data_IF_460199380576
#
_entry.id   IF_460199380576
#
_cell.length_a   1.000
_cell.length_b   1.000
_cell.length_c   1.000
_cell.angle_alpha   90.00
_cell.angle_beta   90.00
_cell.angle_gamma   90.00
#
_symmetry.space_group_name_H-M   'P 1'
#
loop_
_entity.id
_entity.type
_entity.pdbx_description
1 polymer ?
#
# COMPACT_ATOMS: atom_id res chain seq x y z
N UNK A 1 -20.15 0.71 15.90
CA UNK A 1 -20.60 1.47 14.11
C UNK A 1 -19.52 1.87 13.70
N UNK A 2 -19.06 1.02 12.32
CA UNK A 2 -18.05 1.13 11.44
C UNK A 2 -18.01 2.67 10.99
N UNK A 3 -16.67 3.47 10.87
CA UNK A 3 -16.49 4.45 9.94
C UNK A 3 -16.46 4.24 8.51
N UNK A 4 -17.68 4.79 8.21
CA UNK A 4 -17.90 5.07 6.97
C UNK A 4 -16.55 5.41 6.32
N UNK A 5 -15.71 5.00 5.16
CA UNK A 5 -14.50 5.70 4.03
C UNK A 5 -14.97 6.98 4.40
N UNK A 6 -14.54 8.16 4.65
CA UNK A 6 -14.59 9.43 4.24
C UNK A 6 -14.41 9.54 2.77
N UNK A 7 -15.10 9.30 2.29
CA UNK A 7 -14.95 9.70 0.17
C UNK A 7 -14.97 11.19 0.57
N UNK A 8 -13.34 12.30 0.28
CA UNK A 8 -13.10 12.90 0.18
C UNK A 8 -13.93 13.94 -0.41
N UNK A 9 -14.44 14.69 -0.81
CA UNK A 9 -15.34 15.67 -1.37
C UNK A 9 -14.76 15.20 -3.04
N UNK A 10 -16.16 15.24 -3.52
CA UNK A 10 -16.07 15.33 -5.19
C UNK A 10 -15.85 16.98 -5.38
N UNK A 11 -14.58 17.27 -6.39
CA UNK A 11 -14.14 18.11 -6.75
C UNK A 11 -15.10 19.03 -8.16
N UNK A 12 -15.15 17.71 -8.80
CA UNK A 12 -16.53 17.98 -9.77
C UNK A 12 -16.77 16.37 -10.42
N UNK A 13 -18.40 16.93 -10.38
CA UNK A 13 -18.80 15.53 -11.45
C UNK A 13 -19.16 16.39 -12.95
N UNK A 14 -19.27 15.40 -14.01
CA UNK A 14 -19.35 15.93 -14.97
C UNK A 14 -19.87 14.71 -15.74
N UNK A 15 -21.53 14.70 -16.61
CA UNK A 15 -21.77 13.67 -17.47
C UNK A 15 -21.66 14.44 -18.86
N UNK A 16 -21.16 13.78 -19.82
CA UNK A 16 -21.20 13.91 -21.23
C UNK A 16 -22.48 12.98 -21.94
N UNK A 17 -24.03 13.17 -22.21
CA UNK A 17 -24.46 12.71 -22.63
C UNK A 17 -24.62 12.74 -24.63
N UNK A 18 -25.25 12.17 -25.24
CA UNK A 18 -25.64 12.07 -26.55
C UNK A 18 -24.17 12.12 -27.48
N UNK A 19 -23.46 10.86 -26.91
CA UNK A 19 -22.27 11.10 -28.26
C UNK A 19 -21.64 10.26 -28.87
N UNK A 20 -22.96 9.42 -29.06
CA UNK A 20 -23.42 8.44 -30.21
C UNK A 20 -22.02 7.67 -30.88
N UNK A 21 -21.09 7.54 -30.13
CA UNK A 21 -19.66 7.07 -31.13
C UNK A 21 -19.60 5.41 -31.26
N UNK A 22 -19.77 4.53 -31.85
CA UNK A 22 -19.53 3.55 -32.00
C UNK A 22 -18.05 3.05 -31.76
N UNK A 23 -17.05 4.12 -31.79
CA UNK A 23 -15.60 3.80 -31.58
C UNK A 23 -15.41 4.15 -30.61
N UNK A 24 -14.66 3.16 -29.46
CA UNK A 24 -14.20 3.49 -27.93
C UNK A 24 -12.58 4.40 -28.06
N UNK A 25 -12.62 4.69 -29.22
CA UNK A 25 -11.22 5.48 -29.22
C UNK A 25 -11.43 7.01 -29.63
N UNK A 26 -12.10 6.69 -30.58
CA UNK A 26 -12.73 8.21 -30.83
C UNK A 26 -13.76 8.91 -29.28
N UNK A 27 -14.06 8.33 -28.72
CA UNK A 27 -14.98 8.50 -27.81
C UNK A 27 -14.01 9.30 -26.24
N UNK A 28 -12.87 8.04 -26.53
CA UNK A 28 -11.81 8.58 -25.04
C UNK A 28 -10.61 9.89 -25.76
N UNK A 29 -10.94 10.25 -27.16
CA UNK A 29 -10.67 11.81 -27.47
C UNK A 29 -11.10 12.51 -27.31
N UNK A 30 -12.63 12.32 -27.60
CA UNK A 30 -13.81 13.28 -26.71
C UNK A 30 -14.08 13.41 -25.60
N UNK A 31 -14.07 12.55 -24.66
CA UNK A 31 -13.39 12.99 -23.51
C UNK A 31 -12.10 13.50 -22.71
N UNK A 32 -11.43 13.57 -23.65
CA UNK A 32 -9.84 14.06 -23.34
C UNK A 32 -10.08 15.39 -23.92
N UNK A 33 -10.50 16.19 -24.54
CA UNK A 33 -11.19 17.61 -25.25
C UNK A 33 -12.44 17.95 -24.17
N UNK A 34 -13.24 17.33 -23.12
CA UNK A 34 -14.54 17.96 -23.33
C UNK A 34 -13.91 17.82 -21.19
N UNK A 35 -12.82 17.07 -20.97
CA UNK A 35 -11.80 17.05 -19.68
C UNK A 35 -10.92 17.74 -19.42
N UNK A 36 -10.84 19.31 -18.94
CA UNK A 36 -9.97 20.00 -18.30
C UNK A 36 -9.88 19.99 -17.00
N UNK A 37 -8.29 19.38 -17.12
CA UNK A 37 -7.73 18.92 -15.82
C UNK A 37 -6.98 20.26 -15.79
N UNK A 38 -6.65 21.03 -15.09
CA UNK A 38 -5.59 22.28 -14.49
C UNK A 38 -4.98 22.33 -13.29
N UNK A 39 -6.01 21.07 -12.10
CA UNK A 39 -5.33 21.26 -11.03
C UNK A 39 -4.90 19.32 -10.55
N UNK A 40 -3.69 19.11 -10.18
CA UNK A 40 -3.15 18.03 -9.95
C UNK A 40 -2.75 18.26 -8.45
N UNK A 41 -2.68 16.92 -8.08
CA UNK A 41 -2.85 15.82 -7.67
C UNK A 41 -4.69 15.45 -8.13
N UNK A 42 -5.19 14.61 -8.43
CA UNK A 42 -6.36 14.39 -8.49
C UNK A 42 -7.02 13.02 -8.42
N UNK A 43 -8.01 12.15 -7.99
CA UNK A 43 -8.23 11.05 -8.70
C UNK A 43 -9.88 10.66 -9.25
N UNK A 44 -9.79 9.91 -10.61
CA UNK A 44 -10.71 9.79 -11.59
C UNK A 44 -11.38 8.44 -11.55
N UNK A 45 -12.50 8.48 -11.77
CA UNK A 45 -13.76 7.62 -12.01
C UNK A 45 -14.13 8.08 -13.05
N UNK A 46 -14.22 6.97 -13.37
CA UNK A 46 -14.92 7.28 -15.39
C UNK A 46 -16.11 5.74 -14.96
N UNK A 47 -17.40 6.21 -15.21
CA UNK A 47 -18.45 5.49 -15.65
C UNK A 47 -19.20 5.80 -17.40
N UNK A 48 -19.11 4.52 -18.23
CA UNK A 48 -19.51 4.76 -19.39
C UNK A 48 -20.80 4.01 -19.53
N UNK A 49 -21.95 4.97 -19.94
CA UNK A 49 -23.42 3.54 -20.48
C UNK A 49 -23.06 3.78 -21.73
N UNK A 50 -23.53 2.54 -22.31
CA UNK A 50 -23.32 2.06 -23.26
C UNK A 50 -24.50 1.20 -23.89
N UNK A 51 -25.17 1.23 -25.01
CA UNK A 51 -26.29 0.89 -25.81
C UNK A 51 -25.54 -0.21 -26.45
N UNK A 52 -26.19 -1.33 -26.36
CA UNK A 52 -26.14 -2.57 -27.52
C UNK A 52 -27.33 -2.99 -28.13
N UNK A 53 -27.28 -3.66 -29.18
CA UNK A 53 -28.48 -3.84 -30.26
C UNK A 53 -28.43 -5.04 -30.81
N UNK A 54 -29.56 -6.25 -31.04
CA UNK A 54 -29.58 -7.39 -31.70
C UNK A 54 -29.35 -6.79 -33.12
N UNK A 55 -28.86 -7.35 -34.13
CA UNK A 55 -29.28 -7.06 -35.58
C UNK A 55 -30.06 -7.44 -35.90
N UNK A 56 -31.14 -8.27 -35.24
CA UNK A 56 -31.98 -8.73 -36.09
C UNK A 56 -33.56 -8.87 -35.83
N UNK A 57 -33.41 -8.59 -34.02
CA UNK A 57 -34.46 -8.22 -33.25
C UNK A 57 -34.74 -6.50 -32.85
N UNK A 58 -33.72 -5.65 -33.27
CA UNK A 58 -33.85 -4.45 -33.18
C UNK A 58 -34.11 -4.31 -31.12
N UNK A 59 -33.79 -5.18 -30.26
CA UNK A 59 -33.79 -4.86 -28.97
C UNK A 59 -32.70 -4.28 -28.37
N UNK A 60 -32.97 -3.11 -28.05
CA UNK A 60 -31.57 -2.34 -27.61
C UNK A 60 -31.29 -2.46 -25.74
N UNK A 61 -30.79 -2.68 -25.43
CA UNK A 61 -30.50 -2.53 -24.12
C UNK A 61 -29.17 -1.74 -23.53
N UNK A 62 -29.01 -0.99 -22.31
CA UNK A 62 -28.08 -0.08 -21.60
C UNK A 62 -27.41 -1.04 -20.97
N UNK A 63 -25.64 -1.00 -20.74
CA UNK A 63 -25.19 -1.58 -19.89
C UNK A 63 -23.99 -0.27 -19.51
N UNK A 64 -23.45 -0.77 -18.59
CA UNK A 64 -22.38 0.04 -17.52
C UNK A 64 -21.53 -0.51 -17.43
N UNK A 65 -19.84 0.03 -18.09
CA UNK A 65 -19.27 -0.11 -17.60
C UNK A 65 -18.21 1.14 -16.54
N UNK A 66 -17.84 0.58 -15.29
CA UNK A 66 -17.33 0.99 -14.10
C UNK A 66 -15.60 1.20 -14.21
N UNK A 67 -15.29 1.97 -14.69
CA UNK A 67 -13.67 2.01 -14.55
C UNK A 67 -13.08 2.35 -12.85
N UNK A 68 -11.93 1.02 -12.79
CA UNK A 68 -11.52 1.51 -11.23
C UNK A 68 -11.08 2.60 -11.06
N UNK A 69 -10.91 3.10 -9.89
CA UNK A 69 -10.58 4.89 -9.94
C UNK A 69 -9.31 4.74 -9.52
N UNK A 70 -8.83 5.88 -10.52
CA UNK A 70 -7.09 5.83 -10.87
C UNK A 70 -6.47 7.23 -9.97
N UNK A 71 -5.30 7.27 -9.40
CA UNK A 71 -4.87 8.90 -9.00
C UNK A 71 -4.08 8.77 -10.01
N UNK A 72 -4.12 10.30 -10.36
CA UNK A 72 -3.67 10.86 -11.70
C UNK A 72 -2.94 11.97 -11.07
N UNK A 73 -1.28 12.26 -11.03
CA UNK A 73 -0.56 13.37 -10.50
C UNK A 73 -0.14 14.35 -10.94
N UNK A 74 0.09 13.69 -12.59
CA UNK A 74 0.88 14.87 -13.44
C UNK A 74 -0.10 14.29 -14.97
N UNK A 75 0.35 15.24 -16.22
CA UNK A 75 -0.63 15.36 -17.34
C UNK A 75 0.29 14.28 -18.02
N UNK A 76 1.20 13.78 -17.82
CA UNK A 76 2.08 12.43 -18.27
C UNK A 76 1.38 11.37 -17.86
N UNK A 77 1.21 10.89 -16.27
CA UNK A 77 0.27 9.99 -16.39
C UNK A 77 -1.41 10.37 -16.62
N UNK A 78 -2.07 11.44 -17.02
CA UNK A 78 -2.96 11.04 -17.20
C UNK A 78 -3.45 10.58 -18.91
N UNK A 79 -2.21 10.92 -19.77
CA UNK A 79 -2.05 10.32 -21.36
C UNK A 79 -2.43 8.66 -21.03
N UNK A 80 -1.14 7.77 -19.95
CA UNK A 80 -1.15 6.54 -19.49
C UNK A 80 -2.84 6.20 -18.97
N UNK A 81 -3.85 6.88 -18.36
CA UNK A 81 -4.50 6.47 -17.70
C UNK A 81 -5.95 6.40 -18.78
N UNK A 82 -5.88 7.10 -19.56
CA UNK A 82 -6.77 7.36 -20.92
C UNK A 82 -6.58 5.77 -21.89
N UNK A 83 -4.75 5.97 -21.93
CA UNK A 83 -4.88 4.29 -22.65
C UNK A 83 -5.23 3.25 -22.08
N UNK A 84 -4.60 2.90 -20.68
CA UNK A 84 -5.65 1.78 -19.62
C UNK A 84 -7.18 1.81 -19.86
N UNK A 85 -7.47 2.83 -19.89
CA UNK A 85 -9.01 3.07 -19.77
C UNK A 85 -9.73 2.48 -21.46
N UNK A 86 -9.22 2.71 -22.61
CA UNK A 86 -9.19 2.11 -23.71
C UNK A 86 -9.25 0.62 -24.30
N UNK A 87 -7.83 0.22 -23.55
CA UNK A 87 -7.41 -1.22 -23.51
C UNK A 87 -8.93 -1.79 -22.44
N UNK A 88 -8.97 -1.42 -21.84
CA UNK A 88 -10.46 -2.23 -20.41
C UNK A 88 -11.71 -1.97 -21.03
N UNK A 89 -11.76 -1.31 -21.75
CA UNK A 89 -13.21 -0.74 -21.72
C UNK A 89 -13.32 -2.10 -23.40
N UNK A 90 -12.43 -1.72 -24.18
CA UNK A 90 -12.49 -2.79 -25.11
C UNK A 90 -12.90 -4.41 -24.83
N UNK A 91 -12.14 -4.77 -23.62
CA UNK A 91 -12.03 -5.71 -23.57
C UNK A 91 -13.33 -5.95 -22.38
N UNK A 92 -13.92 -5.27 -22.33
CA UNK A 92 -15.20 -5.27 -21.32
C UNK A 92 -16.45 -5.45 -22.41
N UNK A 93 -16.10 -4.54 -23.93
CA UNK A 93 -17.23 -4.89 -25.01
C UNK A 93 -17.20 -6.11 -25.49
N UNK A 94 -16.19 -6.67 -26.01
CA UNK A 94 -15.88 -8.12 -26.30
C UNK A 94 -16.43 -9.15 -25.48
N UNK A 95 -15.86 -8.51 -24.16
CA UNK A 95 -16.56 -9.69 -23.09
C UNK A 95 -17.79 -9.83 -23.11
N UNK A 96 -18.78 -8.48 -23.37
CA UNK A 96 -20.17 -8.65 -23.49
C UNK A 96 -20.78 -9.15 -24.84
N UNK A 97 -20.16 -9.40 -25.91
CA UNK A 97 -20.79 -9.36 -27.18
C UNK A 97 -20.41 -11.63 -27.36
N UNK A 98 -19.22 -11.33 -25.89
CA UNK A 98 -19.01 -13.38 -26.31
C UNK A 98 -19.91 -13.81 -25.78
N UNK A 99 -20.45 -13.64 -24.65
CA UNK A 99 -21.73 -14.15 -23.80
C UNK A 99 -22.80 -14.74 -24.60
N UNK A 100 -22.60 -14.50 -26.12
CA UNK A 100 -23.77 -15.42 -26.56
C UNK A 100 -25.27 -15.09 -27.04
N UNK A 101 -25.15 -13.48 -26.34
CA UNK A 101 -26.56 -12.98 -26.27
C UNK A 101 -27.16 -12.24 -27.73
N UNK A 102 -26.51 -12.47 -28.70
CA UNK A 102 -26.70 -12.04 -29.78
C UNK A 102 -26.32 -9.90 -29.97
N UNK A 103 -26.33 -9.71 -28.74
CA UNK A 103 -25.92 -8.29 -28.56
C UNK A 103 -24.79 -7.75 -29.04
N UNK A 104 -24.75 -6.97 -29.80
CA UNK A 104 -23.65 -6.30 -30.66
C UNK A 104 -23.72 -4.47 -30.09
N UNK A 105 -22.51 -4.40 -29.84
CA UNK A 105 -22.07 -2.96 -29.00
C UNK A 105 -22.61 -1.56 -30.12
N UNK A 106 -23.49 -0.69 -29.76
CA UNK A 106 -24.05 0.44 -31.08
C UNK A 106 -23.56 1.71 -30.66
N UNK A 107 -23.76 2.00 -29.59
CA UNK A 107 -22.72 3.60 -29.00
C UNK A 107 -23.02 3.53 -27.62
N UNK A 108 -21.49 4.36 -27.35
CA UNK A 108 -21.72 5.23 -25.64
C UNK A 108 -23.07 5.94 -26.12
N UNK A 109 -23.59 5.98 -24.83
CA UNK A 109 -24.95 7.35 -24.77
C UNK A 109 -24.82 8.01 -23.92
N UNK A 110 -23.63 7.81 -22.84
CA UNK A 110 -23.24 8.97 -21.75
C UNK A 110 -22.05 8.29 -21.23
N UNK A 111 -21.13 9.52 -20.57
CA UNK A 111 -20.05 9.26 -19.87
C UNK A 111 -20.07 9.93 -18.67
N UNK A 112 -20.43 9.71 -17.54
CA UNK A 112 -20.11 10.03 -15.97
C UNK A 112 -18.90 10.34 -15.62
N UNK A 113 -18.06 11.39 -15.33
CA UNK A 113 -16.60 11.79 -15.26
C UNK A 113 -16.27 12.54 -14.02
N UNK A 114 -15.96 11.74 -12.92
CA UNK A 114 -15.86 12.29 -11.19
C UNK A 114 -14.35 12.39 -10.54
N UNK A 115 -13.86 13.65 -10.89
CA UNK A 115 -12.89 14.05 -9.79
C UNK A 115 -13.28 14.69 -8.22
N UNK A 116 -12.22 13.14 -7.73
CA UNK A 116 -12.07 13.72 -6.27
C UNK A 116 -10.85 14.44 -5.87
N UNK A 117 -10.77 15.29 -4.76
CA UNK A 117 -9.71 15.64 -4.40
C UNK A 117 -8.41 14.10 -3.37
N UNK A 118 -7.56 14.22 -4.52
CA UNK A 118 -6.60 13.29 -3.64
C UNK A 118 -5.63 14.20 -2.95
N UNK A 119 -5.53 13.91 -1.81
CA UNK A 119 -4.67 14.41 -0.87
C UNK A 119 -2.90 13.17 -0.99
N UNK A 120 -2.26 13.65 -2.08
CA UNK A 120 -1.23 12.99 -1.93
C UNK A 120 -0.62 12.03 -1.03
N UNK A 121 -0.55 10.63 -1.14
CA UNK A 121 0.14 9.65 -0.39
C UNK A 121 1.55 9.76 -0.40
N UNK A 122 2.14 10.26 -1.54
CA UNK A 122 3.33 10.13 -1.95
C UNK A 122 4.44 11.04 -1.36
N UNK A 123 5.94 10.62 -1.23
CA UNK A 123 6.83 11.48 -0.50
C UNK A 123 7.29 12.44 -1.46
N UNK A 124 6.88 13.53 -1.64
CA UNK A 124 7.52 14.52 -2.85
C UNK A 124 8.64 15.31 -1.74
N UNK A 125 7.89 16.15 -0.88
CA UNK A 125 8.41 16.94 0.17
C UNK A 125 8.85 16.86 1.52
N UNK A 126 9.44 17.21 2.30
CA UNK A 126 9.28 16.95 3.78
C UNK A 126 8.36 17.15 4.64
N UNK A 127 7.65 16.45 5.45
CA UNK A 127 6.61 17.03 6.41
C UNK A 127 6.72 17.69 7.72
N UNK A 128 6.34 18.75 7.65
CA UNK A 128 7.13 18.96 9.34
C UNK A 128 6.59 17.94 10.43
N UNK A 129 7.91 17.74 11.28
CA UNK A 129 7.38 17.16 12.23
C UNK A 129 6.37 17.83 13.59
N UNK A 130 5.36 17.34 14.41
CA UNK A 130 4.38 17.91 15.13
C UNK A 130 5.16 17.75 15.89
N UNK A 131 6.33 17.25 16.42
CA UNK A 131 7.46 17.49 17.78
C UNK A 131 9.12 17.57 17.39
N UNK A 132 9.62 18.14 18.29
CA UNK A 132 10.97 18.36 18.45
C UNK A 132 11.98 16.82 18.56
N UNK A 133 12.61 16.37 17.55
CA UNK A 133 13.40 15.29 17.97
C UNK A 133 14.75 15.30 17.40
N UNK A 134 15.89 14.86 17.89
CA UNK A 134 17.15 14.33 17.75
C UNK A 134 17.07 13.26 16.80
N UNK A 135 16.67 12.30 17.10
CA UNK A 135 16.65 10.80 16.00
C UNK A 135 16.44 10.91 14.67
N UNK A 136 15.24 11.80 14.59
CA UNK A 136 14.80 11.61 13.37
C UNK A 136 15.49 12.70 12.17
N UNK A 137 15.61 12.23 11.20
CA UNK A 137 16.12 13.09 10.06
C UNK A 137 15.56 13.30 8.69
N UNK A 138 15.03 14.32 9.41
CA UNK A 138 13.78 15.71 8.01
C UNK A 138 14.39 16.06 7.14
N UNK A 139 15.01 15.41 5.99
CA UNK A 139 15.74 16.19 4.97
C UNK A 139 14.87 17.29 4.38
N UNK A 140 15.18 18.47 4.86
CA UNK A 140 14.18 19.66 3.94
C UNK A 140 13.92 20.17 2.60
N UNK A 141 13.43 19.44 1.65
CA UNK A 141 13.31 19.71 0.18
C UNK A 141 12.29 20.28 -0.24
N UNK A 142 12.40 22.15 0.23
CA UNK A 142 11.35 22.95 -0.23
C UNK A 142 11.07 22.62 -1.45
N UNK A 143 12.21 22.46 -2.53
CA UNK A 143 12.44 23.19 -3.72
C UNK A 143 12.55 21.96 -4.76
N UNK A 144 11.94 20.82 -4.48
CA UNK A 144 11.94 19.48 -5.62
C UNK A 144 10.77 18.79 -4.63
N UNK A 145 11.23 17.73 -5.82
CA UNK A 145 10.12 16.37 -5.50
C UNK A 145 11.22 14.82 -5.08
N UNK A 146 12.67 15.48 -4.65
CA UNK A 146 13.28 14.35 -4.62
C UNK A 146 13.16 13.58 -2.78
N UNK A 147 12.32 13.95 -2.04
CA UNK A 147 12.34 13.59 -0.26
C UNK A 147 12.68 12.27 0.04
N UNK A 148 12.32 10.88 -1.54
CA UNK A 148 12.78 9.51 -1.19
C UNK A 148 14.23 9.71 -1.57
N UNK A 149 14.62 10.36 -2.11
CA UNK A 149 15.87 10.40 -2.56
C UNK A 149 16.87 10.90 -1.61
N UNK A 150 16.67 12.28 -1.54
CA UNK A 150 17.29 12.33 -0.20
C UNK A 150 17.14 11.67 1.18
N UNK A 151 16.12 11.14 1.22
CA UNK A 151 15.96 9.87 2.59
C UNK A 151 17.24 8.76 2.35
N UNK A 152 17.04 8.10 1.33
CA UNK A 152 18.23 7.25 1.18
C UNK A 152 19.88 7.96 1.26
N UNK A 153 19.73 9.10 0.55
CA UNK A 153 21.31 9.86 0.80
C UNK A 153 21.81 10.20 2.46
N UNK A 154 20.67 10.60 2.96
CA UNK A 154 20.78 10.83 4.31
C UNK A 154 21.11 9.70 5.47
N UNK A 155 20.76 8.29 4.91
CA UNK A 155 20.99 7.04 5.57
C UNK A 155 22.27 6.41 4.88
N UNK A 156 22.60 6.80 3.19
CA UNK A 156 24.03 6.00 3.47
C UNK A 156 25.42 7.42 3.87
N UNK A 157 24.94 8.55 3.75
CA UNK A 157 25.81 9.35 4.52
C UNK A 157 25.58 10.30 5.40
N UNK A 158 25.73 9.83 6.95
CA UNK A 158 25.39 10.80 7.97
C UNK A 158 26.09 11.48 8.24
N UNK A 159 24.81 12.86 8.69
CA UNK A 159 25.62 13.99 8.94
C UNK A 159 25.31 14.32 10.01
N UNK A 160 26.78 15.33 11.35
CA UNK A 160 26.19 15.48 12.59
C UNK A 160 25.49 16.61 12.57
N UNK A 161 26.01 17.98 11.70
CA UNK A 161 25.28 19.11 12.15
C UNK A 161 24.48 19.35 10.68
N UNK A 162 23.50 19.98 11.45
CA UNK A 162 22.43 20.24 10.44
C UNK A 162 21.83 19.69 9.16
N UNK A 163 21.87 18.19 9.59
CA UNK A 163 21.33 16.92 9.04
C UNK A 163 19.80 17.15 8.26
N UNK A 164 19.33 18.00 8.50
CA UNK A 164 18.45 18.25 7.78
C UNK A 164 18.34 19.20 6.24
N UNK A 165 19.21 19.60 5.78
CA UNK A 165 19.77 20.54 4.70
C UNK A 165 19.87 19.55 3.61
N UNK A 166 19.69 19.51 2.72
CA UNK A 166 19.86 19.29 1.43
C UNK A 166 21.24 19.37 0.89
N UNK A 167 21.47 20.06 1.12
CA UNK A 167 22.98 20.75 0.88
C UNK A 167 23.81 20.20 0.68
N UNK A 168 24.66 18.92 2.40
CA UNK A 168 24.95 18.41 2.99
C UNK A 168 25.22 16.61 1.73
N UNK A 169 24.34 16.67 1.28
CA UNK A 169 23.86 15.47 0.53
C UNK A 169 24.16 15.60 -0.99
N UNK A 170 23.91 16.66 -1.61
CA UNK A 170 23.58 17.49 -2.95
C UNK A 170 24.88 16.86 -3.75
N UNK A 171 26.31 16.55 -3.09
CA UNK A 171 27.68 15.83 -3.70
C UNK A 171 27.38 14.68 -4.35
N UNK A 172 26.52 13.55 -3.49
CA UNK A 172 26.02 12.21 -3.74
C UNK A 172 24.62 12.40 -4.74
N UNK A 173 23.99 13.00 -4.90
CA UNK A 173 23.06 13.05 -6.00
C UNK A 173 22.58 12.49 -7.20
N UNK A 174 23.93 12.58 -7.65
CA UNK A 174 24.15 11.12 -9.03
C UNK A 174 24.94 10.15 -8.40
N UNK A 175 24.97 9.34 -7.22
CA UNK A 175 25.52 8.59 -6.79
C UNK A 175 24.43 6.61 -7.09
N UNK A 176 23.35 7.72 -6.95
CA UNK A 176 22.40 6.57 -6.88
C UNK A 176 21.26 7.11 -8.47
N UNK A 177 21.03 6.14 -9.25
CA UNK A 177 20.57 5.67 -10.01
C UNK A 177 18.83 5.97 -9.90
N UNK A 178 18.27 6.88 -10.34
CA UNK A 178 16.90 7.18 -10.08
C UNK A 178 16.36 6.77 -11.51
N UNK A 179 16.89 6.42 -12.66
CA UNK A 179 16.47 6.71 -14.00
C UNK A 179 15.11 5.87 -14.40
N UNK A 180 14.84 4.83 -13.36
CA UNK A 180 13.54 3.62 -13.61
C UNK A 180 12.39 4.50 -12.79
N UNK A 181 12.86 5.19 -11.95
CA UNK A 181 11.52 5.76 -10.96
C UNK A 181 11.44 7.80 -11.61
N UNK A 182 9.85 8.11 -11.38
CA UNK A 182 9.75 8.94 -12.11
C UNK A 182 9.51 9.75 -10.40
N UNK A 183 9.99 10.58 -10.07
CA UNK A 183 9.63 11.99 -8.70
C UNK A 183 8.35 12.28 -9.49
N UNK A 184 7.53 12.63 -8.24
CA UNK A 184 7.85 12.28 -6.91
C UNK A 184 7.51 10.64 -6.95
N UNK A 185 8.42 9.87 -6.35
CA UNK A 185 8.05 8.37 -6.28
C UNK A 185 6.84 7.91 -6.07
N UNK A 186 6.41 6.77 -6.46
CA UNK A 186 4.89 6.24 -6.38
C UNK A 186 5.52 5.19 -5.16
N UNK A 187 4.70 4.86 -4.47
CA UNK A 187 4.30 4.08 -3.98
C UNK A 187 4.29 2.19 -4.70
N UNK A 188 4.09 2.69 -5.54
CA UNK A 188 3.93 1.33 -6.49
C UNK A 188 5.16 1.07 -7.11
N UNK A 189 5.95 2.16 -7.17
CA UNK A 189 7.38 1.55 -7.82
C UNK A 189 8.52 1.39 -7.02
N UNK A 190 7.98 1.45 -5.52
CA UNK A 190 8.48 1.07 -4.35
C UNK A 190 8.87 -0.52 -4.58
N UNK A 191 9.88 -1.55 -4.97
CA UNK A 191 9.46 -3.12 -4.60
C UNK A 191 8.84 -3.18 -3.97
N UNK A 192 7.67 -3.95 -3.88
CA UNK A 192 7.30 -4.85 -2.66
C UNK A 192 8.18 -5.64 -1.95
N UNK A 193 8.61 -5.89 -0.54
CA UNK A 193 8.90 -6.45 0.07
C UNK A 193 9.85 -7.95 -0.51
N UNK A 194 10.30 -8.16 -1.67
CA UNK A 194 11.07 -9.19 -2.01
C UNK A 194 12.40 -9.25 -1.69
N UNK A 195 12.62 -10.25 -0.65
CA UNK A 195 14.09 -10.45 -0.81
C UNK A 195 15.14 -9.92 -1.35
N UNK A 196 16.19 -9.32 -1.60
CA UNK A 196 16.79 -9.68 -2.89
C UNK A 196 17.91 -10.88 -2.52
N UNK A 197 17.24 -11.44 -3.64
CA UNK A 197 18.52 -12.90 -3.49
C UNK A 197 19.97 -12.78 -4.02
N UNK A 198 20.80 -13.22 -3.87
CA UNK A 198 22.23 -13.48 -4.57
C UNK A 198 21.72 -14.82 -5.18
N UNK A 199 22.37 -15.01 -6.46
CA UNK A 199 22.25 -16.16 -7.15
C UNK A 199 22.54 -17.52 -6.64
N UNK A 200 23.22 -18.20 -5.53
CA UNK A 200 22.93 -19.17 -4.75
C UNK A 200 21.68 -19.16 -4.32
N UNK A 201 21.08 -17.99 -3.67
CA UNK A 201 19.80 -18.28 -2.91
C UNK A 201 18.84 -18.40 -4.27
N UNK A 202 18.87 -17.79 -5.19
CA UNK A 202 17.94 -18.11 -6.04
C UNK A 202 18.08 -19.34 -6.96
N UNK A 203 19.00 -19.87 -6.82
CA UNK A 203 18.86 -21.04 -7.24
C UNK A 203 18.55 -22.16 -5.95
N UNK A 204 18.70 -22.29 -5.01
CA UNK A 204 17.98 -22.43 -4.04
C UNK A 204 17.16 -23.15 -3.89
N UNK A 205 16.40 -21.43 -4.58
CA UNK A 205 14.63 -21.19 -4.28
C UNK A 205 14.39 -22.12 -5.40
N UNK A 206 14.86 -21.98 -6.49
CA UNK A 206 14.45 -22.89 -7.99
C UNK A 206 14.27 -24.09 -7.75
N UNK A 207 15.95 -24.53 -6.87
CA UNK A 207 15.67 -26.22 -6.62
C UNK A 207 15.00 -26.76 -5.53
N UNK A 208 13.91 -26.13 -4.90
CA UNK A 208 13.60 -26.05 -3.87
C UNK A 208 12.21 -27.06 -4.35
N UNK A 209 12.07 -27.94 -3.78
CA UNK A 209 10.57 -28.92 -4.08
C UNK A 209 9.66 -28.98 -2.41
N UNK A 210 10.33 -28.26 -1.96
CA UNK A 210 9.46 -28.62 -0.69
C UNK A 210 9.64 -27.19 0.22
N UNK A 211 8.52 -27.31 1.27
CA UNK A 211 8.56 -25.88 1.72
C UNK A 211 9.23 -26.01 2.85
N UNK A 212 10.12 -24.68 3.57
CA UNK A 212 11.33 -25.20 4.49
C UNK A 212 10.27 -24.91 5.74
N UNK A 213 9.53 -24.66 6.30
CA UNK A 213 8.28 -24.45 7.12
C UNK A 213 7.68 -25.89 7.72
N UNK A 214 7.10 -26.08 6.47
CA UNK A 214 6.39 -27.08 6.89
C UNK A 214 6.63 -28.41 6.22
N UNK A 215 7.89 -28.33 5.66
CA UNK A 215 8.53 -29.63 4.75
C UNK A 215 7.33 -30.55 4.25
N UNK A 216 6.45 -29.65 3.53
CA UNK A 216 5.14 -30.35 2.66
C UNK A 216 5.83 -29.95 0.94
N UNK A 217 5.58 -30.89 -0.13
CA UNK A 217 5.89 -30.44 -1.09
C UNK A 217 4.87 -29.16 -2.14
N UNK A 218 5.75 -28.63 -2.69
CA UNK A 218 4.82 -26.97 -3.30
C UNK A 218 3.14 -27.54 -4.38
N UNK A 219 2.57 -27.50 -3.86
CA UNK A 219 1.65 -27.18 -4.71
C UNK A 219 1.62 -26.03 -5.94
N UNK A 220 1.14 -26.47 -7.32
CA UNK A 220 1.36 -25.37 -8.05
C UNK A 220 0.66 -23.47 -7.91
N UNK A 221 1.74 -22.92 -8.42
CA UNK A 221 1.94 -21.60 -8.06
C UNK A 221 1.84 -21.17 -6.48
N UNK A 222 2.32 -22.17 -5.74
CA UNK A 222 1.94 -21.66 -3.94
C UNK A 222 3.79 -21.38 -3.91
N UNK A 223 4.50 -21.42 -4.41
CA UNK A 223 5.89 -21.79 -3.75
C UNK A 223 6.45 -20.47 -3.94
N UNK A 224 6.49 -19.50 -2.49
CA UNK A 224 7.05 -18.24 -2.40
C UNK A 224 8.15 -17.96 -1.80
N UNK A 225 8.84 -16.74 -1.80
CA UNK A 225 10.24 -16.19 -1.25
C UNK A 225 10.45 -15.73 0.26
N UNK A 226 10.43 -17.04 1.01
CA UNK A 226 10.21 -16.68 2.56
C UNK A 226 11.34 -15.73 3.29
N UNK A 227 11.29 -14.78 3.93
CA UNK A 227 12.12 -13.63 4.22
C UNK A 227 11.89 -13.12 5.76
N UNK A 228 12.83 -12.88 6.04
CA UNK A 228 12.79 -12.51 7.77
C UNK A 228 12.16 -10.59 7.67
N UNK A 229 10.97 -10.61 7.89
CA UNK A 229 10.51 -9.33 7.94
C UNK A 229 11.16 -8.31 8.89
N UNK A 230 12.33 -8.47 9.26
CA UNK A 230 13.03 -7.09 10.55
C UNK A 230 14.37 -6.91 9.75
N UNK A 231 15.10 -8.11 9.25
CA UNK A 231 16.35 -7.97 8.47
C UNK A 231 15.99 -7.78 6.78
N UNK A 232 15.12 -8.14 6.02
CA UNK A 232 15.04 -8.20 4.90
C UNK A 232 15.43 -9.41 4.18
N UNK A 233 16.30 -10.65 5.13
CA UNK A 233 17.36 -11.57 4.15
C UNK A 233 16.48 -13.16 3.98
N UNK A 234 16.39 -13.72 3.08
CA UNK A 234 15.99 -14.59 2.68
C UNK A 234 15.98 -15.69 3.27
N UNK A 235 15.26 -16.70 3.30
CA UNK A 235 15.25 -17.75 4.73
C UNK A 235 14.99 -19.08 3.89
N UNK A 236 14.23 -19.22 2.99
CA UNK A 236 13.61 -20.73 2.53
C UNK A 236 12.86 -20.44 1.51
N UNK A 237 12.26 -21.48 0.52
CA UNK A 237 11.28 -21.22 0.00
C UNK A 237 9.98 -21.88 0.92
N UNK A 238 9.21 -21.56 1.11
CA UNK A 238 8.12 -21.83 1.37
C UNK A 238 7.01 -21.35 0.85
N UNK A 239 5.80 -22.09 1.27
CA UNK A 239 4.07 -22.32 0.92
C UNK A 239 3.70 -20.57 0.97
N UNK A 240 2.70 -20.24 0.57
CA UNK A 240 2.24 -18.90 0.29
C UNK A 240 1.40 -18.94 2.26
N UNK A 241 0.59 -20.47 2.06
CA UNK A 241 0.28 -20.14 3.48
C UNK A 241 0.94 -20.10 4.87
N UNK A 242 2.24 -20.61 4.97
CA UNK A 242 3.49 -20.65 5.75
C UNK A 242 3.94 -19.37 5.41
N UNK A 243 4.01 -18.53 4.47
CA UNK A 243 4.48 -16.88 4.22
C UNK A 243 3.31 -16.27 5.28
N UNK A 244 2.14 -16.70 4.90
CA UNK A 244 0.59 -15.60 5.34
C UNK A 244 0.86 -15.86 6.88
N UNK A 245 1.42 -16.74 7.31
CA UNK A 245 1.09 -17.19 8.90
C UNK A 245 2.34 -16.67 9.65
N UNK A 246 3.66 -16.78 9.57
CA UNK A 246 4.77 -16.19 9.20
C UNK A 246 4.49 -14.25 9.74
N UNK A 247 4.55 -14.02 8.10
CA UNK A 247 3.89 -12.32 8.15
C UNK A 247 3.15 -11.88 9.31
N UNK A 248 1.66 -12.82 9.71
CA UNK A 248 1.10 -12.35 10.64
C UNK A 248 1.52 -12.36 11.94
N UNK A 249 2.31 -13.68 12.36
CA UNK A 249 3.41 -13.40 13.51
C UNK A 249 4.18 -12.36 13.64
N UNK A 250 5.03 -12.02 12.41
CA UNK A 250 5.73 -11.01 12.46
C UNK A 250 5.33 -9.17 12.80
N UNK A 251 3.93 -9.30 12.76
CA UNK A 251 3.14 -8.38 13.04
C UNK A 251 3.03 -7.90 14.85
N UNK A 252 3.45 -9.19 15.39
CA UNK A 252 3.18 -9.17 16.82
C UNK A 252 4.86 -8.78 17.65
N UNK A 253 5.44 -7.68 17.86
CA UNK A 253 6.71 -7.63 18.79
C UNK A 253 6.08 -8.02 20.31
N UNK A 254 7.19 -8.95 20.36
CA UNK A 254 6.99 -9.37 22.26
C UNK A 254 8.27 -8.50 22.81
N UNK A 255 8.20 -8.05 24.07
CA UNK A 255 8.82 -7.22 24.49
C UNK A 255 8.84 -7.82 25.98
N UNK A 256 9.86 -8.28 26.76
CA UNK A 256 10.00 -9.11 28.08
C UNK A 256 10.46 -8.32 28.72
N UNK A 257 9.63 -7.47 29.82
CA UNK A 257 9.96 -7.48 31.58
C UNK A 257 9.82 -8.78 32.77
N UNK A 258 11.40 -8.39 33.05
CA UNK A 258 11.60 -9.39 34.10
C UNK A 258 10.94 -9.30 35.22
N UNK A 259 10.11 -9.70 36.02
CA UNK A 259 9.26 -9.67 36.87
C UNK A 259 8.12 -8.29 37.03
N UNK A 260 7.67 -8.20 35.28
CA UNK A 260 6.99 -7.16 35.23
C UNK A 260 5.71 -7.09 35.80
N UNK A 261 5.25 -8.19 36.08
CA UNK A 261 3.40 -7.98 36.76
C UNK A 261 3.71 -7.93 38.05
N UNK A 262 4.67 -7.76 38.89
CA UNK A 262 4.76 -7.61 40.26
C UNK A 262 5.20 -5.58 40.12
N UNK A 263 5.33 -5.26 38.99
CA UNK A 263 5.96 -3.79 39.10
C UNK A 263 5.46 -2.85 38.36
N UNK A 264 6.03 -3.37 36.93
CA UNK A 264 5.34 -2.52 36.03
C UNK A 264 4.46 -2.54 34.99
N UNK A 265 3.82 -3.55 35.14
CA UNK A 265 2.15 -3.74 34.27
C UNK A 265 1.46 -2.87 34.64
N UNK A 266 1.53 -2.89 35.81
CA UNK A 266 0.13 -1.55 36.65
C UNK A 266 0.19 -0.39 36.03
N UNK A 267 1.42 0.31 36.08
CA UNK A 267 1.84 1.67 35.48
C UNK A 267 1.68 1.46 33.81
N UNK A 268 2.01 0.92 33.32
CA UNK A 268 2.17 0.24 32.07
C UNK A 268 1.00 0.41 31.19
N UNK A 269 -0.44 -0.61 32.08
CA UNK A 269 -1.62 0.02 31.71
C UNK A 269 -2.19 1.04 31.73
N UNK A 270 -2.11 1.50 32.83
CA UNK A 270 -2.98 3.20 33.02
C UNK A 270 -2.09 3.66 31.86
N UNK A 271 -0.82 3.93 31.20
CA UNK A 271 -0.34 4.59 30.27
C UNK A 271 -1.32 4.02 29.06
N UNK A 272 -0.82 2.63 28.72
CA UNK A 272 -1.76 2.85 27.16
C UNK A 272 -3.21 2.89 27.26
N UNK A 273 -3.13 2.40 28.33
CA UNK A 273 -5.13 2.62 28.54
C UNK A 273 -5.29 4.22 27.72
N UNK A 274 -4.81 5.09 28.11
CA UNK A 274 -4.63 6.80 27.74
C UNK A 274 -4.70 6.88 26.55
N UNK A 275 -3.89 5.88 25.74
CA UNK A 275 -3.59 6.20 24.55
C UNK A 275 -4.20 5.23 23.28
N UNK A 276 -5.62 4.82 23.65
CA UNK A 276 -6.27 3.56 23.10
C UNK A 276 -7.56 4.95 22.11
N UNK A 277 -7.35 4.15 20.98
CA UNK A 277 -8.14 4.60 19.74
C UNK A 277 -8.86 3.50 18.90
N UNK A 278 -9.08 3.70 17.78
CA UNK A 278 -9.89 3.04 17.07
C UNK A 278 -8.65 1.96 16.71
N UNK A 279 -7.61 2.46 16.26
CA UNK A 279 -6.27 1.15 15.90
C UNK A 279 -5.60 0.40 16.88
N UNK A 280 -5.20 1.31 18.14
CA UNK A 280 -4.39 0.93 19.09
C UNK A 280 -5.49 0.56 20.57
N UNK A 281 -5.96 -1.12 20.67
CA UNK A 281 -6.38 -1.70 21.70
C UNK A 281 -5.41 -1.92 22.67
N UNK A 282 -5.69 -1.80 24.33
CA UNK A 282 -5.25 -2.57 25.28
C UNK A 282 -6.11 -4.14 25.14
N UNK A 283 -5.64 -5.24 25.18
CA UNK A 283 -6.05 -6.50 25.52
C UNK A 283 -5.80 -6.84 26.44
N UNK A 284 -5.66 -7.22 27.80
CA UNK A 284 -5.05 -8.03 29.08
C UNK A 284 -5.81 -9.38 29.07
N UNK A 285 -4.77 -10.45 29.69
CA UNK A 285 -4.72 -11.25 29.95
C UNK A 285 -4.08 -11.17 31.53
N UNK A 286 -5.46 -10.95 32.27
CA UNK A 286 -4.60 -11.57 33.58
C UNK A 286 -5.16 -12.76 34.64
N UNK A 287 -4.35 -12.70 35.45
CA UNK A 287 -4.71 -14.17 36.27
C UNK A 287 -5.71 -13.50 37.80
N UNK A 288 -5.39 -12.29 37.83
CA UNK A 288 -6.29 -11.93 39.09
C UNK A 288 -6.04 -10.43 38.89
N UNK A 289 -6.82 -9.74 39.90
CA UNK A 289 -6.75 -8.11 39.40
C UNK A 289 -5.28 -7.82 39.75
N UNK A 290 -4.30 -8.03 40.07
CA UNK A 290 -2.88 -7.96 40.48
C UNK A 290 -2.37 -8.52 39.98
N UNK A 291 -1.99 -9.44 38.99
CA UNK A 291 -1.49 -10.46 38.05
C UNK A 291 -1.32 -10.04 36.93
N UNK A 292 -0.88 -9.90 35.89
CA UNK A 292 -1.08 -9.62 34.41
C UNK A 292 -0.19 -10.65 33.68
N UNK A 293 -0.91 -11.85 33.12
CA UNK A 293 0.10 -12.47 31.62
C UNK A 293 0.57 -12.35 30.78
N UNK A 294 -0.29 -11.26 30.01
CA UNK A 294 0.41 -10.48 29.29
C UNK A 294 -0.64 -9.20 29.14
N UNK A 295 0.13 -8.23 28.58
CA UNK A 295 -0.45 -7.11 27.77
C UNK A 295 -0.39 -7.20 26.41
N UNK A 296 -1.46 -6.69 25.67
CA UNK A 296 -1.21 -6.54 24.05
C UNK A 296 -1.93 -5.10 23.73
N UNK A 297 -1.17 -4.53 22.91
CA UNK A 297 -1.41 -3.07 22.94
C UNK A 297 -0.71 -2.77 21.36
N UNK A 298 -2.17 -2.24 20.47
CA UNK A 298 -1.83 -2.18 18.92
C UNK A 298 -3.20 -2.88 17.85
N UNK A 299 -3.11 -2.92 16.65
CA UNK A 299 -3.84 -3.26 15.97
C UNK A 299 -3.72 -4.21 15.67
N UNK A 300 -4.53 -5.40 14.81
CA UNK A 300 -4.79 -6.29 14.21
C UNK A 300 -3.28 -6.77 12.95
N UNK A 301 -2.87 -5.52 12.77
CA UNK A 301 -2.12 -5.35 11.75
C UNK A 301 -0.80 -5.45 12.25
N UNK A 302 -0.19 -4.30 13.54
CA UNK A 302 0.92 -4.62 14.48
C UNK A 302 0.24 -4.12 15.85
N UNK A 303 1.04 -4.90 16.28
CA UNK A 303 1.22 -5.39 17.65
C UNK A 303 2.19 -5.75 18.87
N UNK A 304 2.03 -4.78 19.85
CA UNK A 304 2.98 -5.30 20.93
C UNK A 304 2.36 -6.26 21.92
N UNK A 305 3.02 -6.94 22.33
CA UNK A 305 2.81 -7.87 23.59
C UNK A 305 3.87 -7.99 24.42
N UNK A 306 3.59 -7.38 25.50
CA UNK A 306 4.22 -7.29 26.93
C UNK A 306 4.04 -8.53 27.65
N UNK A 307 5.28 -9.32 27.83
CA UNK A 307 5.39 -11.12 28.77
C UNK A 307 6.46 -10.69 30.01
N UNK A 308 5.89 -11.22 30.91
CA UNK A 308 6.96 -11.69 31.98
C UNK A 308 7.44 -12.84 31.98
N UNK A 309 9.23 -12.36 31.93
CA UNK A 309 9.97 -13.40 31.88
C UNK A 309 10.33 -14.27 32.87
N UNK A 310 9.99 -13.71 34.00
CA UNK A 310 10.07 -14.29 35.64
C UNK A 310 9.43 -15.65 35.35
N UNK A 311 8.26 -15.78 34.71
CA UNK A 311 7.50 -16.89 34.38
C UNK A 311 8.08 -18.02 33.78
N UNK A 312 9.24 -17.47 33.09
CA UNK A 312 9.69 -18.91 32.22
C UNK A 312 11.15 -19.04 33.44
N UNK A 313 11.62 -17.93 34.16
CA UNK A 313 12.99 -18.14 34.66
C UNK A 313 13.17 -17.36 35.65
N UNK A 314 12.52 -18.69 36.90
CA UNK A 314 12.49 -18.47 38.42
C UNK A 314 13.63 -18.05 38.76
N UNK A 315 14.13 -17.19 39.08
CA UNK A 315 15.54 -16.73 39.13
C UNK A 315 15.55 -15.54 39.01
N UNK A 316 16.42 -14.45 39.89
CA UNK A 316 16.38 -13.46 40.06
C UNK A 316 17.87 -12.94 38.58
N UNK A 317 17.35 -11.60 38.36
CA UNK A 317 18.32 -11.07 37.39
C UNK A 317 20.13 -11.55 37.69
N UNK A 318 20.41 -11.69 38.80
CA UNK A 318 21.61 -11.75 39.22
C UNK A 318 22.14 -13.06 38.77
N UNK A 319 21.56 -14.28 38.87
CA UNK A 319 21.41 -15.52 38.71
C UNK A 319 21.40 -16.23 37.32
N UNK A 320 20.90 -15.31 36.72
CA UNK A 320 20.38 -15.36 34.91
C UNK A 320 21.49 -14.73 33.98
N UNK A 321 22.76 -13.80 34.78
CA UNK A 321 23.64 -13.43 34.02
C UNK A 321 24.95 -13.83 33.90
#
# INVERSE_FOLDING_TARGET
>A
MAPKKLFKDIISETTIDDIEEPDATKYINLLKDKIVIDQFPLKIKIIITSEFATPIAFDRIESHYSHSAKVVLTQNNLSKFYDDLIDKFKAWVDQFQERGSGFDFNSIKSAQVKLYKYEYQRASSYIPLQFKSKNIINVQNKNDNKCFLWSILAYLYPVVKNKQRVTNYKEYEDEISMRAIEYPVAKEDIPKDKPILNKYEEDEFQEATECYICGKEFEENNKVREHDHLSGKYRGAACQSCNTKEGKATKLIRVFFHNGSNYDFHFLIEELMKHEDEYNKVKLLSKNSENYISIDYGSYNRKLRFLDSYRFMLKGLSDIA
#
